data_IF_082368505130
#
_entry.id   IF_082368505130
#
_cell.length_a   1.000
_cell.length_b   1.000
_cell.length_c   1.000
_cell.angle_alpha   90.00
_cell.angle_beta   90.00
_cell.angle_gamma   90.00
#
_symmetry.space_group_name_H-M   'P 1'
#
loop_
_entity.id
_entity.type
_entity.pdbx_description
1 polymer ?
#
# COMPACT_ATOMS: atom_id res chain seq x y z
N UNK A 1 4.75 5.46 3.99
CA UNK A 1 4.44 5.74 5.16
C UNK A 1 5.27 6.73 5.23
N UNK A 2 4.24 7.93 6.70
CA UNK A 2 4.90 9.13 6.27
C UNK A 2 5.63 9.65 7.27
N UNK A 3 6.90 8.77 7.63
CA UNK A 3 7.79 8.62 8.95
C UNK A 3 9.51 9.12 7.58
N UNK A 4 10.31 9.39 8.66
CA UNK A 4 11.50 10.30 8.29
C UNK A 4 12.25 8.36 7.92
N UNK A 5 12.28 7.21 8.26
CA UNK A 5 12.70 6.37 8.26
C UNK A 5 11.70 5.17 8.83
N UNK A 6 12.15 3.97 8.25
CA UNK A 6 11.21 2.71 8.27
C UNK A 6 11.98 2.61 10.09
N UNK A 7 12.20 2.63 10.49
CA UNK A 7 12.62 2.74 12.16
C UNK A 7 11.56 4.02 13.19
N UNK A 8 11.68 5.09 12.03
CA UNK A 8 10.76 6.06 12.49
C UNK A 8 9.23 5.52 12.69
N UNK A 9 8.55 5.21 11.96
CA UNK A 9 7.61 4.85 10.91
C UNK A 9 7.25 3.47 11.90
N UNK A 10 8.18 2.40 12.46
CA UNK A 10 7.81 1.59 13.42
C UNK A 10 7.54 1.65 14.32
N UNK A 11 8.14 2.68 15.71
CA UNK A 11 8.32 3.18 16.62
C UNK A 11 6.81 4.25 16.52
N UNK A 12 6.21 4.85 15.54
CA UNK A 12 5.07 5.38 15.73
C UNK A 12 3.84 4.20 15.14
N UNK A 13 3.83 3.56 14.83
CA UNK A 13 2.55 2.34 14.30
C UNK A 13 2.89 1.04 15.84
N UNK A 14 3.75 1.19 16.27
CA UNK A 14 3.98 0.23 17.27
C UNK A 14 3.76 1.37 18.84
N UNK A 15 3.40 2.51 18.59
CA UNK A 15 3.06 3.21 19.81
C UNK A 15 0.93 3.54 19.80
N UNK A 16 0.85 2.71 21.08
CA UNK A 16 -1.03 2.69 21.36
C UNK A 16 -1.47 4.10 21.63
N UNK A 17 -0.74 5.00 21.42
CA UNK A 17 -1.20 7.07 20.85
C UNK A 17 -1.04 7.27 20.00
N UNK A 18 -0.81 6.40 18.68
CA UNK A 18 -0.92 6.68 17.19
C UNK A 18 -2.23 6.41 16.88
N UNK A 19 -3.39 5.32 17.35
CA UNK A 19 -4.44 4.97 16.39
C UNK A 19 -4.33 4.25 15.14
N UNK A 20 -3.15 4.08 15.09
CA UNK A 20 -2.50 3.55 13.68
C UNK A 20 -1.86 2.43 13.94
N UNK A 21 -1.80 1.58 12.67
CA UNK A 21 -1.12 0.13 12.55
C UNK A 21 -0.85 -0.05 11.80
N UNK A 22 -0.22 -1.36 11.42
CA UNK A 22 -0.10 -1.98 10.24
C UNK A 22 0.79 -2.99 10.38
N UNK A 23 0.72 -3.95 9.48
CA UNK A 23 0.90 -5.19 9.82
C UNK A 23 2.48 -5.83 9.27
N UNK A 24 2.98 -5.34 8.30
CA UNK A 24 4.03 -4.97 8.06
C UNK A 24 4.66 -3.27 7.72
N UNK A 25 5.76 -3.39 7.88
CA UNK A 25 7.06 -2.09 7.65
C UNK A 25 8.25 -2.66 6.86
N UNK A 26 8.52 -2.11 5.43
CA UNK A 26 9.58 -2.36 4.40
C UNK A 26 10.34 -1.08 4.11
N UNK A 27 11.46 -1.36 5.02
CA UNK A 27 12.77 0.00 4.63
C UNK A 27 13.20 -0.23 2.97
N UNK A 28 13.69 1.14 3.11
CA UNK A 28 14.25 1.20 1.72
C UNK A 28 15.51 0.52 1.11
N UNK A 29 15.93 -0.35 2.07
CA UNK A 29 16.83 -1.21 2.07
C UNK A 29 15.99 -3.00 2.07
N UNK A 30 14.77 -2.85 1.98
CA UNK A 30 14.16 -4.32 1.60
C UNK A 30 13.64 -4.89 2.72
N UNK A 31 14.64 -4.47 3.85
CA UNK A 31 14.07 -5.20 5.62
C UNK A 31 12.31 -5.61 5.68
N UNK A 32 12.20 -6.56 5.57
CA UNK A 32 10.55 -6.33 5.99
C UNK A 32 10.55 -6.99 7.87
N UNK A 33 9.53 -6.04 8.38
CA UNK A 33 9.68 -5.80 9.78
C UNK A 33 7.96 -6.39 9.65
N UNK A 34 7.78 -7.57 10.56
CA UNK A 34 6.31 -7.72 10.78
C UNK A 34 5.81 -6.85 12.32
N UNK A 35 5.00 -6.48 12.25
CA UNK A 35 4.27 -5.54 13.59
C UNK A 35 3.06 -6.47 13.70
N UNK A 36 2.39 -7.07 13.67
CA UNK A 36 1.36 -7.59 13.87
C UNK A 36 1.16 -8.99 12.82
N UNK A 37 0.27 -10.20 13.34
CA UNK A 37 -0.39 -11.09 12.94
C UNK A 37 -1.02 -10.56 11.73
N UNK A 38 -1.28 -11.25 10.58
CA UNK A 38 -1.91 -11.41 9.39
C UNK A 38 -3.34 -11.74 9.78
N UNK A 39 -3.85 -11.85 10.83
CA UNK A 39 -4.98 -12.85 11.19
C UNK A 39 -5.46 -11.43 12.26
N UNK A 40 -4.66 -10.52 12.50
CA UNK A 40 -4.98 -9.43 13.46
C UNK A 40 -5.48 -8.39 12.75
N UNK A 41 -6.67 -7.50 12.97
CA UNK A 41 -7.03 -6.38 12.54
C UNK A 41 -6.31 -5.37 12.52
N UNK A 42 -5.53 -4.38 11.73
CA UNK A 42 -4.64 -3.31 11.81
C UNK A 42 -5.55 -1.96 11.01
N UNK A 43 -4.70 -1.49 12.28
CA UNK A 43 -5.72 0.14 11.44
C UNK A 43 -4.63 0.78 10.64
N UNK A 44 -5.02 0.72 9.31
CA UNK A 44 -3.72 1.14 8.43
C UNK A 44 -4.82 1.94 7.42
N UNK A 45 -5.76 1.52 7.43
CA UNK A 45 -6.49 2.36 5.98
C UNK A 45 -7.64 3.43 6.23
N UNK A 46 -8.29 3.31 7.53
CA UNK A 46 -8.91 4.14 7.72
C UNK A 46 -10.25 4.40 7.14
N UNK A 47 -10.75 5.56 6.62
CA UNK A 47 -12.00 5.48 5.71
C UNK A 47 -11.52 5.05 4.40
N UNK A 48 -12.35 4.29 4.27
CA UNK A 48 -11.88 3.33 2.75
C UNK A 48 -12.78 3.05 2.33
N UNK A 49 -12.81 2.95 1.07
CA UNK A 49 -14.08 1.99 0.11
C UNK A 49 -13.38 1.29 -1.46
N UNK A 50 -14.01 0.34 -1.90
CA UNK A 50 -13.65 -0.24 -3.54
C UNK A 50 -14.43 -1.28 -3.36
N UNK A 51 -14.82 -1.31 -5.15
CA UNK A 51 -15.74 -2.56 -5.30
C UNK A 51 -17.02 -2.65 -4.58
N UNK A 52 -17.71 -1.52 -4.25
CA UNK A 52 -18.70 -1.79 -3.45
C UNK A 52 -18.34 -1.94 -1.77
N UNK A 53 -17.20 -2.39 -1.64
CA UNK A 53 -16.87 -2.83 0.10
C UNK A 53 -16.36 -1.22 0.73
N UNK A 54 -17.12 -1.68 2.19
CA UNK A 54 -16.10 -0.26 3.21
C UNK A 54 -15.37 -1.09 4.25
N UNK A 55 -14.29 0.42 4.92
CA UNK A 55 -13.89 -0.57 6.15
C UNK A 55 -12.77 -1.48 5.88
N UNK A 56 -11.64 -1.10 5.15
CA UNK A 56 -10.38 -2.09 4.50
C UNK A 56 -9.75 -2.64 5.64
N UNK A 57 -9.88 -1.48 7.08
CA UNK A 57 -9.27 -2.29 8.22
C UNK A 57 -8.98 -3.67 8.16
N UNK A 58 -10.64 -4.11 7.77
CA UNK A 58 -10.88 -5.37 8.61
C UNK A 58 -10.81 -6.02 7.46
N UNK A 59 -10.35 -6.19 6.11
CA UNK A 59 -10.92 -6.83 5.00
C UNK A 59 -9.73 -7.16 4.41
N UNK A 60 -8.16 -6.41 4.97
CA UNK A 60 -7.22 -6.23 4.27
C UNK A 60 -6.06 -6.82 5.28
N UNK A 61 -4.53 -7.15 4.78
CA UNK A 61 -3.60 -7.04 5.15
C UNK A 61 -2.51 -5.51 4.61
N UNK A 62 -2.15 -4.70 5.56
CA UNK A 62 -1.60 -3.54 5.67
C UNK A 62 -0.47 -3.59 5.35
N UNK A 63 0.43 -3.55 4.54
CA UNK A 63 1.86 -2.92 3.75
C UNK A 63 2.27 -1.67 4.08
N UNK A 64 3.07 -1.23 4.72
CA UNK A 64 3.61 0.43 4.80
C UNK A 64 5.26 0.44 4.41
N UNK A 65 5.53 1.46 3.17
CA UNK A 65 6.70 1.79 2.56
C UNK A 65 7.46 2.72 3.29
N UNK A 66 8.30 2.62 3.19
CA UNK A 66 9.01 3.41 3.99
C UNK A 66 9.75 4.63 2.73
N UNK A 67 8.87 5.33 2.42
CA UNK A 67 8.98 6.12 1.63
C UNK A 67 7.87 7.59 1.62
N UNK A 68 8.43 8.62 1.35
CA UNK A 68 7.58 10.08 1.64
C UNK A 68 6.85 10.40 1.01
N UNK A 69 6.90 9.64 -0.11
CA UNK A 69 5.92 9.43 -1.52
C UNK A 69 6.33 10.93 -2.12
N UNK A 70 5.14 11.97 -2.09
CA UNK A 70 5.24 13.13 -3.25
C UNK A 70 6.38 13.89 -2.22
N UNK A 71 6.79 14.91 -3.07
CA UNK A 71 7.92 15.70 -2.81
C UNK A 71 7.56 17.26 -3.25
N UNK A 72 8.18 18.43 -2.83
CA UNK A 72 7.98 19.78 -3.66
C UNK A 72 9.36 20.10 -3.60
N UNK A 73 9.11 20.97 -4.72
CA UNK A 73 10.62 21.68 -5.30
C UNK A 73 10.47 23.05 -4.87
N UNK A 74 11.85 23.24 -4.68
CA UNK A 74 12.40 24.63 -3.86
C UNK A 74 12.64 25.59 -4.69
N UNK A 75 13.01 26.87 -4.81
CA UNK A 75 13.04 28.26 -5.45
C UNK A 75 14.46 27.68 -5.56
N UNK A 76 15.11 27.23 -4.62
CA UNK A 76 16.67 26.79 -5.10
C UNK A 76 16.57 26.18 -5.80
N UNK A 77 15.62 24.91 -5.93
CA UNK A 77 15.95 23.40 -7.17
C UNK A 77 16.19 22.38 -6.10
N UNK A 78 16.22 22.28 -4.53
CA UNK A 78 15.96 21.22 -4.06
C UNK A 78 14.63 20.41 -4.06
N UNK A 79 14.71 19.04 -4.28
CA UNK A 79 13.49 18.33 -3.79
C UNK A 79 13.12 18.31 -2.00
N UNK A 80 12.16 18.77 -1.56
CA UNK A 80 12.07 18.36 0.11
C UNK A 80 10.57 17.43 0.34
N UNK A 81 10.89 16.76 1.26
CA UNK A 81 9.70 15.81 1.77
C UNK A 81 8.70 16.94 2.59
N UNK A 82 7.32 16.92 2.88
CA UNK A 82 6.74 17.23 3.59
C UNK A 82 7.43 17.31 5.52
N UNK A 83 8.23 16.62 5.69
CA UNK A 83 9.18 16.50 7.10
C UNK A 83 10.09 16.91 6.76
N UNK A 84 10.75 18.33 5.69
CA UNK A 84 11.74 18.83 5.69
C UNK A 84 13.25 18.37 5.36
N UNK A 85 12.57 16.66 4.90
CA UNK A 85 14.11 16.42 4.34
C UNK A 85 14.40 16.33 2.95
N UNK A 86 15.40 17.07 2.57
CA UNK A 86 16.19 17.01 1.19
C UNK A 86 16.70 15.44 0.82
N UNK A 87 16.16 15.86 -0.64
CA UNK A 87 16.31 14.45 -1.88
C UNK A 87 17.48 14.74 -2.90
N UNK A 88 18.55 13.97 -3.01
CA UNK A 88 19.09 14.30 -4.50
C UNK A 88 18.14 14.67 -5.83
N UNK A 89 18.65 14.89 -6.73
CA UNK A 89 17.48 14.95 -7.98
C UNK A 89 17.58 13.38 -8.49
N UNK A 90 18.80 12.61 -8.33
CA UNK A 90 18.65 11.50 -9.06
C UNK A 90 17.87 10.48 -8.31
N UNK A 91 17.16 10.54 -7.20
CA UNK A 91 15.95 9.98 -6.93
C UNK A 91 14.54 10.15 -7.18
N UNK A 92 14.68 11.31 -8.00
CA UNK A 92 13.28 12.02 -7.93
C UNK A 92 12.57 11.30 -9.32
N UNK A 93 11.98 11.14 -9.41
CA UNK A 93 10.81 11.30 -10.64
C UNK A 93 9.31 12.33 -10.77
N UNK A 94 9.24 13.02 -11.93
CA UNK A 94 7.97 13.44 -12.35
C UNK A 94 7.04 12.62 -13.08
N UNK A 95 6.07 12.79 -12.38
CA UNK A 95 4.88 11.61 -13.16
C UNK A 95 3.26 12.34 -12.29
N UNK A 96 2.31 11.84 -13.35
CA UNK A 96 1.11 12.60 -13.14
C UNK A 96 0.16 11.01 -11.70
N UNK A 97 -0.26 11.62 -11.16
CA UNK A 97 -0.61 10.79 -10.49
C UNK A 97 -2.20 10.40 -10.65
N UNK A 98 -2.53 8.85 -10.58
CA UNK A 98 -3.71 8.28 -11.10
C UNK A 98 -5.37 9.09 -10.82
N UNK A 99 -5.27 9.89 -9.80
CA UNK A 99 -6.67 10.74 -9.71
C UNK A 99 -6.04 12.61 -9.90
N UNK A 100 -5.22 12.82 -10.21
CA UNK A 100 -4.75 14.29 -11.10
C UNK A 100 -4.34 14.07 -12.40
N UNK A 101 -4.58 15.21 -12.62
CA UNK A 101 -4.25 15.71 -14.13
C UNK A 101 -2.93 16.71 -14.20
N UNK A 102 -1.81 17.00 -12.87
CA UNK A 102 -0.57 17.55 -13.57
C UNK A 102 0.43 16.49 -12.46
N UNK A 103 1.45 17.02 -13.37
CA UNK A 103 2.91 16.30 -13.03
C UNK A 103 3.23 16.60 -11.47
N UNK A 104 3.76 15.73 -10.39
CA UNK A 104 4.20 16.51 -9.03
C UNK A 104 5.26 15.32 -9.25
N UNK A 105 6.38 15.81 -8.42
CA UNK A 105 7.47 15.05 -8.39
C UNK A 105 7.34 13.74 -7.03
N UNK A 106 8.33 12.67 -7.31
CA UNK A 106 7.97 11.59 -6.14
C UNK A 106 9.32 11.18 -5.94
N UNK A 107 9.71 10.52 -4.68
CA UNK A 107 10.90 10.04 -4.34
C UNK A 107 10.47 8.67 -4.90
N UNK A 108 11.47 8.08 -5.38
CA UNK A 108 11.48 7.18 -6.19
C UNK A 108 11.58 5.91 -5.19
N UNK A 109 11.20 4.85 -5.52
CA UNK A 109 11.38 3.65 -4.50
C UNK A 109 12.67 2.71 -4.99
N UNK A 110 13.63 2.50 -3.87
CA UNK A 110 14.72 1.19 -4.47
C UNK A 110 14.06 -0.18 -5.01
N UNK A 111 14.96 -0.54 -5.64
CA UNK A 111 14.68 -1.82 -6.52
C UNK A 111 14.55 -2.92 -5.03
N UNK A 112 15.37 -2.72 -4.48
CA UNK A 112 15.71 -3.67 -2.84
C UNK A 112 14.26 -3.77 -2.60
N UNK A 113 13.33 -2.29 -1.79
CA UNK A 113 12.09 -1.98 -1.32
C UNK A 113 11.08 -2.74 -2.51
N UNK A 114 11.38 -3.00 -3.72
CA UNK A 114 10.23 -3.05 -4.87
C UNK A 114 10.02 -4.82 -4.71
N UNK A 115 11.26 -5.28 -4.94
CA UNK A 115 11.38 -6.73 -5.13
C UNK A 115 10.85 -7.47 -3.61
N UNK A 116 11.42 -6.66 -2.30
CA UNK A 116 11.05 -7.02 -0.98
C UNK A 116 9.45 -7.17 -1.23
N UNK A 117 8.81 -6.15 -1.40
CA UNK A 117 7.51 -5.96 -1.48
C UNK A 117 6.29 -7.08 -2.17
N UNK A 118 6.93 -6.85 -3.52
CA UNK A 118 6.97 -8.21 -5.04
C UNK A 118 6.89 -9.54 -3.81
N UNK A 119 7.79 -10.31 -3.37
CA UNK A 119 8.63 -11.20 -2.98
C UNK A 119 7.11 -11.33 -1.49
N UNK A 120 6.79 -10.67 -0.50
CA UNK A 120 6.06 -10.79 0.39
C UNK A 120 4.74 -10.71 -0.10
N UNK A 121 4.40 -9.93 -1.40
CA UNK A 121 2.60 -9.97 -1.50
C UNK A 121 2.79 -11.50 -2.46
N UNK A 122 3.74 -12.15 -2.83
CA UNK A 122 3.59 -13.22 -3.44
C UNK A 122 3.57 -14.24 -2.55
N UNK A 123 3.60 -14.28 -1.35
CA UNK A 123 3.96 -15.39 -0.22
C UNK A 123 3.16 -14.97 0.50
N UNK A 124 2.19 -13.98 1.06
CA UNK A 124 0.69 -13.81 0.84
C UNK A 124 -0.61 -14.20 0.31
N UNK A 125 -0.18 -14.14 -0.74
CA UNK A 125 -1.28 -14.54 -1.93
C UNK A 125 -1.45 -16.38 -2.17
N UNK A 126 -0.02 -16.84 -1.88
CA UNK A 126 0.09 -17.94 -1.75
C UNK A 126 -0.55 -18.80 -0.59
N UNK A 127 -0.56 -17.66 0.69
CA UNK A 127 -0.70 -18.40 2.12
C UNK A 127 -2.57 -18.33 2.67
N UNK A 128 -3.09 -16.99 2.05
CA UNK A 128 -4.20 -16.26 2.36
C UNK A 128 -5.24 -16.03 1.36
N UNK A 129 -6.26 -16.01 1.43
CA UNK A 129 -7.20 -16.10 0.01
C UNK A 129 -7.13 -14.11 -0.74
N UNK A 130 -6.20 -13.83 -0.49
CA UNK A 130 -5.64 -12.97 -1.32
C UNK A 130 -5.97 -12.79 -2.66
N UNK A 131 -7.47 -11.91 -3.09
CA UNK A 131 -7.93 -11.72 -4.68
C UNK A 131 -7.05 -10.14 -5.34
N UNK A 132 -6.72 -9.43 -4.53
CA UNK A 132 -6.48 -8.16 -5.19
C UNK A 132 -5.75 -7.61 -4.28
N UNK A 133 -4.69 -6.62 -4.54
CA UNK A 133 -4.01 -5.65 -4.27
C UNK A 133 -4.48 -4.51 -4.31
N UNK A 134 -4.23 -3.25 -3.52
CA UNK A 134 -4.95 -2.17 -3.84
C UNK A 134 -3.84 -0.83 -2.88
N UNK A 135 -3.64 0.33 -3.81
CA UNK A 135 -3.02 1.24 -3.38
C UNK A 135 -4.06 2.02 -2.13
N UNK A 136 -3.66 2.61 -1.08
CA UNK A 136 -3.92 3.69 -0.53
C UNK A 136 -5.05 4.91 -1.20
N UNK A 137 -4.19 5.43 -2.38
CA UNK A 137 -4.83 5.85 -3.21
C UNK A 137 -6.17 5.82 -3.79
N UNK A 138 -6.03 4.45 -4.02
CA UNK A 138 -7.36 3.66 -4.60
C UNK A 138 -8.97 3.48 -3.47
N UNK A 139 -8.42 3.07 -2.60
CA UNK A 139 -9.33 3.17 -1.51
C UNK A 139 -10.00 3.97 -0.59
N UNK A 140 -9.08 5.60 -0.89
CA UNK A 140 -9.32 6.14 -0.04
C UNK A 140 -9.18 7.47 -1.42
N UNK A 141 -9.80 7.36 -2.42
CA UNK A 141 -9.11 8.79 -3.21
C UNK A 141 -9.54 9.98 -2.60
N UNK A 142 -9.07 11.15 -2.89
CA UNK A 142 -8.77 12.12 -2.79
C UNK A 142 -8.12 12.59 -1.52
N UNK A 143 -8.14 11.47 -0.35
CA UNK A 143 -7.44 11.72 1.12
C UNK A 143 -6.39 11.25 1.01
N UNK A 144 -5.97 10.19 0.40
CA UNK A 144 -4.66 9.66 0.05
C UNK A 144 -3.92 9.57 -1.17
N UNK A 145 -2.90 9.80 -1.23
CA UNK A 145 -2.05 9.88 -2.73
C UNK A 145 -0.81 8.33 -2.88
N UNK A 146 -1.10 7.56 -1.32
CA UNK A 146 0.06 6.16 -0.98
C UNK A 146 -0.21 5.22 -1.94
N UNK A 147 0.59 4.65 -2.84
CA UNK A 147 2.05 4.95 -3.09
C UNK A 147 2.58 5.63 -3.78
N UNK A 148 1.39 6.08 -4.98
CA UNK A 148 1.63 7.09 -5.91
C UNK A 148 2.19 6.53 -6.99
N UNK A 149 2.61 7.07 -8.37
CA UNK A 149 3.29 6.59 -9.66
C UNK A 149 4.04 6.26 -9.21
N UNK A 150 5.32 6.52 -8.68
CA UNK A 150 6.72 5.97 -8.36
C UNK A 150 6.62 4.69 -7.74
N UNK A 151 5.44 3.92 -7.40
CA UNK A 151 5.41 2.47 -6.91
C UNK A 151 5.13 1.93 -8.06
N UNK A 152 5.59 0.53 -8.79
CA UNK A 152 5.06 0.02 -9.55
C UNK A 152 3.90 -1.01 -9.23
N UNK A 153 2.36 -0.60 -9.33
CA UNK A 153 1.71 -1.25 -8.41
C UNK A 153 1.21 -2.16 -9.52
N UNK A 154 1.24 -1.83 -11.00
CA UNK A 154 0.58 -2.61 -11.59
C UNK A 154 1.24 -3.47 -12.56
N UNK A 155 2.49 -3.44 -12.11
CA UNK A 155 3.54 -4.79 -12.36
C UNK A 155 3.32 -5.72 -11.84
N UNK A 156 3.77 -5.37 -10.33
CA UNK A 156 3.21 -5.84 -9.54
C UNK A 156 1.87 -7.09 -9.70
N UNK A 157 0.64 -6.46 -10.10
CA UNK A 157 -0.57 -7.29 -9.79
C UNK A 157 -0.42 -7.86 -11.89
N UNK A 158 0.39 -7.72 -12.46
CA UNK A 158 0.94 -8.27 -13.84
C UNK A 158 1.85 -9.62 -13.30
N UNK A 159 2.60 -9.58 -12.55
CA UNK A 159 3.11 -10.41 -11.87
C UNK A 159 2.47 -11.73 -11.37
N UNK A 160 1.83 -11.23 -10.10
CA UNK A 160 0.54 -11.94 -9.50
C UNK A 160 -0.58 -12.74 -10.61
N UNK A 161 -1.02 -11.95 -11.75
CA UNK A 161 -1.91 -12.95 -12.26
C UNK A 161 -1.01 -13.91 -12.83
N UNK A 162 0.12 -13.67 -13.57
CA UNK A 162 0.94 -14.65 -14.63
C UNK A 162 1.08 -15.90 -13.47
N UNK A 163 1.65 -15.47 -12.56
CA UNK A 163 1.60 -16.65 -11.21
C UNK A 163 0.40 -17.72 -11.15
N UNK A 164 -0.90 -16.93 -10.76
CA UNK A 164 -1.93 -17.42 -11.09
C UNK A 164 -2.58 -18.31 -11.36
N UNK A 165 -2.44 -17.97 -12.83
CA UNK A 165 -2.58 -18.91 -13.89
C UNK A 165 -1.55 -20.22 -14.05
N UNK A 166 -0.14 -20.18 -13.54
CA UNK A 166 0.60 -21.20 -13.51
C UNK A 166 0.45 -21.89 -12.82
N UNK A 167 0.25 -21.50 -11.20
CA UNK A 167 0.08 -22.07 -10.06
C UNK A 167 -1.56 -23.05 -9.24
N UNK A 168 -2.58 -21.90 -10.45
CA UNK A 168 -4.19 -22.08 -9.96
C UNK A 168 -4.10 -21.58 -8.34
N UNK A 169 -3.52 -20.19 -8.02
CA UNK A 169 -3.25 -19.59 -6.49
C UNK A 169 -5.03 -19.13 -6.32
N UNK A 170 -5.69 -19.14 -7.36
CA UNK A 170 -7.08 -18.33 -7.14
C UNK A 170 -7.11 -17.03 -7.12
N UNK A 171 -5.91 -16.42 -7.40
CA UNK A 171 -5.61 -14.59 -7.75
C UNK A 171 -6.59 -13.86 -8.69
N UNK A 172 -7.60 -13.04 -8.07
CA UNK A 172 -8.13 -12.48 -9.11
C UNK A 172 -9.98 -13.80 -8.89
N UNK A 173 -9.72 -14.54 -8.40
CA UNK A 173 -11.24 -15.14 -8.12
C UNK A 173 -11.88 -14.59 -7.18
N UNK A 174 -12.65 -13.47 -6.98
CA UNK A 174 -13.72 -13.46 -6.04
C UNK A 174 -14.60 -14.63 -5.97
N UNK A 175 -14.28 -14.49 -4.35
CA UNK A 175 -15.13 -16.02 -4.34
C UNK A 175 -16.64 -15.80 -4.44
N UNK A 176 -17.20 -16.97 -5.17
CA UNK A 176 -18.27 -16.87 -5.44
C UNK A 176 -19.28 -17.08 -4.37
N UNK A 177 -20.49 -15.26 -4.67
CA UNK A 177 -21.11 -15.26 -3.94
C UNK A 177 -20.98 -13.82 -3.14
N UNK A 178 -21.36 -12.92 -3.68
CA UNK A 178 -21.81 -11.52 -2.85
C UNK A 178 -22.98 -12.19 -1.97
N UNK A 179 -22.32 -12.60 -0.70
CA UNK A 179 -23.39 -12.73 0.43
C UNK A 179 -24.27 -10.97 1.04
N UNK A 180 -24.78 -10.34 -0.13
CA UNK A 180 -25.54 -9.18 0.28
C UNK A 180 -26.02 -9.29 1.97
N UNK A 181 -25.56 -8.44 2.72
CA UNK A 181 -26.03 -8.78 4.12
C UNK A 181 -27.32 -8.30 4.26
N UNK A 182 -28.13 -7.50 3.51
CA UNK A 182 -29.59 -6.98 2.87
C UNK A 182 -30.50 -7.63 2.60
N UNK A 183 -30.07 -9.34 2.47
CA UNK A 183 -31.49 -9.70 1.50
C UNK A 183 -31.85 -10.15 2.70
N UNK A 184 -33.03 -10.19 2.30
CA UNK A 184 -34.47 -10.42 3.63
C UNK A 184 -34.20 -11.80 3.52
N UNK A 185 -34.12 -13.05 4.87
CA UNK A 185 -34.05 -14.12 5.16
C UNK A 185 -35.72 -14.74 4.58
N UNK A 186 -35.69 -15.63 3.77
CA UNK A 186 -36.44 -16.32 2.89
C UNK A 186 -37.01 -17.23 4.29
N UNK A 187 -38.04 -16.84 4.45
CA UNK A 187 -38.56 -17.75 6.33
C UNK A 187 -39.79 -19.02 5.32
N UNK A 188 -39.30 -20.07 5.28
CA UNK A 188 -40.46 -21.29 5.21
C UNK A 188 -40.64 -21.49 6.76
#
# INVERSE_FOLDING_TARGET
TGGSSAESAIGWLCNPQAKASAHVVIGRDGVITQLLPFDTVAWHAGASSHGGRTGYNKLSIGIELDNPGRLKRTEGGDYVSAFGRKYPAQQVISATHRNERTESFWLAYTEEQIEATFALCIALCATYPVWEILGHEEIAPGRKDDPGPAFPLDRLRQRLIARGRDEDTGFNRKPDGDIDPAAPSRGT
#
